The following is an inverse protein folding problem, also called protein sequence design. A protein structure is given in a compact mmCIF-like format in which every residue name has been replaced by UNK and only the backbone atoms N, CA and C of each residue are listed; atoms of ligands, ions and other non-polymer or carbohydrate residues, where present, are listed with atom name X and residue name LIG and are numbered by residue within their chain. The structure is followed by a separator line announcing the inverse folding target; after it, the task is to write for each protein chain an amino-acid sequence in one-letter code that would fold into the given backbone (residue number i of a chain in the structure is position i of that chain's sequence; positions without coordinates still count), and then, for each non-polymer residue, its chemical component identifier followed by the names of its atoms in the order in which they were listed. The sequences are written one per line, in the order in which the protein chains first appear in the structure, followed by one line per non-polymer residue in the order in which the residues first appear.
data_IF_870581111080
#
_entry.id   IF_870581111080
#
_cell.length_a   1.000
_cell.length_b   1.000
_cell.length_c   1.000
_cell.angle_alpha   90.00
_cell.angle_beta   90.00
_cell.angle_gamma   90.00
#
_symmetry.space_group_name_H-M   'P 1'
#
loop_
_entity.id
_entity.type
_entity.pdbx_description
1 polymer ?
#
# COMPACT_ATOMS: atom_id res chain seq x y z
N UNK A 1 -78.14 -16.48 -30.87
CA UNK A 1 -76.84 -17.45 -31.11
C UNK A 1 -75.96 -16.22 -30.21
N UNK A 2 -75.07 -16.11 -29.09
CA UNK A 2 -74.37 -15.28 -28.15
C UNK A 2 -72.97 -16.37 -28.52
N UNK A 3 -71.73 -16.11 -28.99
CA UNK A 3 -70.84 -16.59 -28.55
C UNK A 3 -70.13 -16.26 -27.50
N UNK A 4 -69.53 -16.62 -26.70
CA UNK A 4 -68.70 -16.19 -25.55
C UNK A 4 -67.33 -15.97 -25.65
N UNK A 5 -66.73 -15.39 -25.65
CA UNK A 5 -65.13 -15.64 -25.66
C UNK A 5 -64.49 -15.53 -24.36
N UNK A 6 -64.32 -16.68 -24.15
CA UNK A 6 -63.09 -16.75 -22.89
C UNK A 6 -61.45 -16.20 -23.65
N UNK A 7 -61.39 -14.82 -22.90
CA UNK A 7 -59.93 -14.49 -22.76
C UNK A 7 -59.26 -15.39 -21.34
N UNK A 8 -58.21 -15.68 -22.18
CA UNK A 8 -57.08 -16.75 -21.37
C UNK A 8 -55.97 -15.66 -21.02
N UNK A 9 -55.77 -15.59 -19.71
CA UNK A 9 -54.70 -14.19 -19.05
C UNK A 9 -53.17 -15.42 -18.57
N UNK A 10 -52.59 -15.13 -20.00
CA UNK A 10 -51.31 -16.11 -19.07
C UNK A 10 -50.14 -15.10 -18.39
N UNK A 11 -50.13 -15.51 -16.74
CA UNK A 11 -49.45 -15.18 -15.81
C UNK A 11 -47.80 -15.53 -16.58
N UNK A 12 -47.14 -14.78 -17.34
CA UNK A 12 -45.85 -14.62 -17.20
C UNK A 12 -45.19 -14.29 -15.52
N UNK A 13 -44.78 -15.56 -15.11
CA UNK A 13 -43.86 -15.56 -14.11
C UNK A 13 -42.83 -15.24 -14.17
N UNK A 14 -42.30 -13.69 -14.35
CA UNK A 14 -40.95 -13.70 -14.71
C UNK A 14 -39.43 -14.22 -13.46
N UNK A 15 -39.01 -14.81 -13.86
CA UNK A 15 -37.82 -15.51 -13.33
C UNK A 15 -37.00 -14.08 -13.23
N UNK A 16 -36.79 -13.78 -11.75
CA UNK A 16 -35.66 -12.85 -11.59
C UNK A 16 -34.37 -13.85 -11.15
N UNK A 17 -33.50 -13.85 -12.64
CA UNK A 17 -32.63 -14.33 -12.41
C UNK A 17 -31.43 -13.72 -11.97
N UNK A 18 -31.07 -14.05 -10.36
CA UNK A 18 -29.55 -13.50 -9.67
C UNK A 18 -28.42 -13.94 -10.56
N UNK A 19 -28.48 -12.56 -11.18
CA UNK A 19 -27.01 -12.31 -12.02
C UNK A 19 -25.98 -12.61 -10.71
N UNK A 20 -25.50 -14.00 -10.45
CA UNK A 20 -24.09 -14.18 -9.33
C UNK A 20 -23.33 -12.87 -10.01
N UNK A 21 -23.24 -12.02 -9.53
CA UNK A 21 -22.03 -10.72 -9.93
C UNK A 21 -20.34 -12.04 -9.95
N UNK A 22 -20.24 -11.91 -11.73
CA UNK A 22 -18.62 -12.38 -11.78
C UNK A 22 -17.82 -11.92 -10.83
N UNK A 23 -17.10 -12.78 -9.85
CA UNK A 23 -15.34 -12.90 -9.34
C UNK A 23 -14.97 -11.33 -9.71
N UNK A 24 -13.92 -10.73 -9.27
CA UNK A 24 -12.50 -10.34 -9.71
C UNK A 24 -12.03 -10.16 -11.42
N UNK A 25 -11.60 -9.82 -12.01
CA UNK A 25 -11.04 -9.44 -13.00
C UNK A 25 -9.26 -9.22 -13.04
N UNK A 26 -8.80 -10.56 -12.89
CA UNK A 26 -7.58 -10.58 -12.23
C UNK A 26 -6.54 -10.51 -13.17
N UNK A 27 -5.38 -9.86 -13.13
CA UNK A 27 -4.49 -9.33 -14.11
C UNK A 27 -3.67 -10.90 -14.16
N UNK A 28 -3.74 -11.26 -15.73
CA UNK A 28 -2.97 -12.37 -16.20
C UNK A 28 -1.59 -13.07 -15.83
N UNK A 29 -1.57 -14.23 -15.40
CA UNK A 29 -0.06 -13.99 -14.22
C UNK A 29 1.16 -14.05 -15.17
N UNK A 30 0.77 -14.55 -16.39
CA UNK A 30 1.74 -14.50 -17.81
C UNK A 30 2.82 -12.81 -18.01
N UNK A 31 1.68 -12.01 -17.45
CA UNK A 31 2.08 -10.61 -17.25
C UNK A 31 3.52 -10.26 -16.32
N UNK A 32 3.73 -11.28 -15.38
CA UNK A 32 5.04 -10.85 -14.49
C UNK A 32 5.66 -12.25 -14.52
N UNK A 33 5.48 -13.22 -15.48
CA UNK A 33 6.41 -14.14 -15.81
C UNK A 33 7.47 -13.89 -16.47
N UNK A 34 8.68 -13.55 -15.58
CA UNK A 34 9.80 -13.29 -16.27
C UNK A 34 11.06 -13.44 -15.32
N UNK A 35 12.36 -12.91 -15.60
CA UNK A 35 13.57 -13.14 -14.67
C UNK A 35 14.34 -11.68 -14.37
N UNK A 36 14.25 -11.22 -13.18
CA UNK A 36 14.92 -9.60 -13.02
C UNK A 36 16.33 -10.34 -11.99
N UNK A 37 17.45 -9.34 -12.44
CA UNK A 37 18.88 -9.55 -11.56
C UNK A 37 18.80 -11.37 -12.01
N UNK A 38 18.81 -12.21 -12.58
CA UNK A 38 19.16 -13.41 -12.65
C UNK A 38 18.03 -14.37 -11.73
N UNK A 39 16.89 -14.04 -10.82
CA UNK A 39 16.41 -14.36 -9.96
C UNK A 39 14.94 -14.21 -10.61
N UNK A 40 13.75 -15.70 -10.59
CA UNK A 40 12.46 -15.52 -11.51
C UNK A 40 11.46 -14.70 -10.39
N UNK A 41 10.77 -14.23 -11.28
CA UNK A 41 9.44 -13.23 -10.69
C UNK A 41 8.51 -13.56 -11.25
N UNK A 42 7.64 -13.58 -10.50
CA UNK A 42 5.95 -13.88 -10.88
C UNK A 42 5.09 -13.35 -10.27
N UNK A 43 3.82 -13.65 -10.59
CA UNK A 43 2.35 -12.74 -9.67
C UNK A 43 1.55 -14.00 -8.85
N UNK A 44 1.37 -13.78 -7.90
CA UNK A 44 0.59 -14.77 -6.70
C UNK A 44 -0.66 -14.64 -6.60
N UNK A 45 -1.50 -15.15 -6.65
CA UNK A 45 -2.87 -14.74 -6.02
C UNK A 45 -3.30 -15.38 -4.52
N UNK A 46 -3.84 -14.81 -4.04
CA UNK A 46 -4.17 -15.28 -2.62
C UNK A 46 -5.62 -14.67 -2.24
N UNK A 47 -6.54 -15.25 -1.64
CA UNK A 47 -7.83 -14.59 -1.14
C UNK A 47 -8.60 -15.58 0.09
N UNK A 48 -8.83 -14.64 0.75
CA UNK A 48 -10.14 -14.85 1.62
C UNK A 48 -11.58 -14.09 2.10
N UNK A 49 -12.08 -14.62 2.73
CA UNK A 49 -13.62 -13.95 2.29
C UNK A 49 -14.03 -13.46 1.10
N UNK A 50 -14.41 -12.09 1.13
CA UNK A 50 -14.56 -11.46 -0.38
C UNK A 50 -13.37 -10.69 -0.49
N UNK A 51 -12.45 -10.84 -0.40
CA UNK A 51 -10.87 -9.97 -0.66
C UNK A 51 -10.14 -10.57 -1.60
N UNK A 52 -9.53 -10.59 -2.72
CA UNK A 52 -8.30 -11.05 -3.78
C UNK A 52 -7.88 -10.41 -3.69
N UNK A 53 -6.18 -10.76 -3.51
CA UNK A 53 -5.10 -10.11 -3.61
C UNK A 53 -4.05 -10.81 -4.65
N UNK A 54 -3.59 -9.79 -5.13
CA UNK A 54 -2.18 -10.42 -6.03
C UNK A 54 -1.07 -9.42 -5.92
N UNK A 55 0.16 -10.61 -5.31
CA UNK A 55 1.05 -10.26 -5.14
C UNK A 55 2.33 -10.41 -6.13
N UNK A 56 3.42 -10.02 -6.52
CA UNK A 56 4.34 -10.48 -7.26
C UNK A 56 5.65 -10.14 -6.16
N UNK A 57 6.56 -11.28 -6.31
CA UNK A 57 8.05 -11.15 -5.43
C UNK A 57 8.98 -10.47 -6.01
N UNK A 58 9.03 -9.57 -6.90
CA UNK A 58 9.10 -8.10 -7.41
C UNK A 58 9.28 -7.29 -5.92
N UNK A 59 9.95 -6.61 -5.21
CA UNK A 59 9.80 -6.01 -4.48
C UNK A 59 9.01 -6.35 -3.18
N UNK A 60 8.08 -7.56 -3.46
CA UNK A 60 7.32 -8.02 -2.24
C UNK A 60 5.75 -7.00 -2.65
N UNK A 61 5.72 -6.68 -3.70
CA UNK A 61 4.35 -5.75 -4.14
C UNK A 61 3.08 -6.37 -4.16
N UNK A 62 2.50 -5.74 -3.73
CA UNK A 62 0.78 -6.17 -3.58
C UNK A 62 0.03 -5.19 -5.01
N UNK A 63 0.14 -5.92 -6.16
CA UNK A 63 -0.59 -5.64 -7.20
C UNK A 63 -1.78 -4.95 -7.41
N UNK A 64 -2.74 -5.87 -6.96
CA UNK A 64 -4.18 -5.37 -6.75
C UNK A 64 -4.48 -5.80 -5.69
N UNK A 65 -5.99 -5.27 -5.10
CA UNK A 65 -6.02 -5.98 -3.86
C UNK A 65 -8.45 -5.84 -4.87
N UNK A 66 -9.11 -6.67 -5.02
CA UNK A 66 -10.09 -6.71 -5.07
C UNK A 66 -10.89 -7.11 -3.87
N UNK A 67 -12.11 -6.27 -3.90
CA UNK A 67 -13.18 -6.24 -3.11
C UNK A 67 -14.09 -6.03 -3.75
N UNK A 68 -15.08 -6.16 -3.14
CA UNK A 68 -16.92 -6.21 -3.83
C UNK A 68 -17.13 -4.59 -3.18
N UNK A 69 -17.91 -3.89 -3.95
CA UNK A 69 -18.42 -2.47 -3.49
C UNK A 69 -20.49 -3.04 -3.00
N UNK A 70 -20.78 -2.24 -2.32
CA UNK A 70 -22.37 -2.61 -1.76
C UNK A 70 -23.43 -3.41 -2.80
N UNK A 71 -22.78 -2.78 -4.05
CA UNK A 71 -23.95 -3.72 -5.12
C UNK A 71 -23.26 -5.51 -5.80
N UNK A 72 -22.44 -5.57 -4.73
CA UNK A 72 -21.47 -6.76 -5.46
C UNK A 72 -20.39 -7.02 -6.28
N UNK A 73 -20.18 -5.80 -7.05
CA UNK A 73 -19.30 -5.61 -7.89
C UNK A 73 -17.99 -5.35 -7.49
N UNK A 74 -16.65 -6.20 -8.05
CA UNK A 74 -15.30 -5.77 -7.57
C UNK A 74 -14.51 -5.33 -8.43
N UNK A 75 -14.18 -4.56 -7.61
CA UNK A 75 -12.57 -3.29 -7.80
C UNK A 75 -11.75 -3.60 -7.78
N UNK A 76 -10.40 -2.98 -8.15
CA UNK A 76 -9.06 -2.94 -7.81
C UNK A 76 -9.20 -1.81 -7.19
N UNK A 77 -8.98 -1.92 -5.62
CA UNK A 77 -8.57 -0.37 -4.85
C UNK A 77 -7.57 0.14 -5.02
N UNK A 78 -6.27 -0.69 -5.27
CA UNK A 78 -4.94 -0.14 -5.69
C UNK A 78 -4.52 0.10 -6.78
N UNK A 79 -3.52 1.43 -6.97
CA UNK A 79 -3.35 1.71 -8.10
C UNK A 79 -1.84 1.11 -8.42
N UNK A 80 -1.65 0.44 -9.72
CA UNK A 80 -0.78 -0.20 -9.95
C UNK A 80 -0.09 -0.54 -11.02
N UNK A 81 0.67 -1.19 -11.41
CA UNK A 81 1.00 -1.60 -13.18
C UNK A 81 0.90 -3.25 -13.44
N UNK A 82 0.29 -3.10 -14.26
CA UNK A 82 -0.61 -4.76 -15.34
C UNK A 82 0.41 -5.64 -15.16
N UNK A 83 1.75 -5.15 -15.81
CA UNK A 83 2.96 -5.79 -16.14
C UNK A 83 4.33 -5.94 -14.92
N UNK A 84 5.20 -6.92 -15.33
CA UNK A 84 6.45 -6.80 -14.32
C UNK A 84 7.69 -5.70 -15.23
N UNK A 85 7.62 -5.51 -16.28
CA UNK A 85 8.18 -4.57 -17.29
C UNK A 85 8.47 -3.14 -16.50
N UNK A 86 6.91 -2.51 -16.50
CA UNK A 86 6.44 -1.30 -15.77
C UNK A 86 6.83 -1.37 -14.32
N UNK A 87 7.08 -2.03 -13.62
CA UNK A 87 7.38 -2.01 -12.05
C UNK A 87 9.22 -2.36 -12.09
N UNK A 88 9.74 -2.66 -13.11
CA UNK A 88 10.86 -2.86 -13.07
C UNK A 88 12.09 -1.37 -13.53
N UNK A 89 10.86 -1.08 -14.76
CA UNK A 89 10.99 0.49 -15.39
C UNK A 89 10.16 1.29 -15.34
N UNK A 90 9.73 2.14 -14.03
CA UNK A 90 8.59 2.43 -13.92
C UNK A 90 8.31 3.78 -14.96
N UNK A 91 7.13 3.95 -15.65
CA UNK A 91 6.91 5.30 -16.25
C UNK A 91 6.39 6.11 -15.24
N UNK A 92 6.04 6.10 -14.34
CA UNK A 92 5.89 7.07 -13.43
C UNK A 92 6.08 6.41 -12.00
N UNK A 93 5.28 6.27 -11.39
CA UNK A 93 5.35 6.12 -9.22
C UNK A 93 6.03 4.67 -9.21
N UNK A 94 7.26 5.11 -8.58
CA UNK A 94 8.01 3.76 -8.23
C UNK A 94 7.63 2.81 -7.61
N UNK A 95 7.06 3.22 -6.38
CA UNK A 95 6.78 2.57 -5.15
C UNK A 95 5.56 1.89 -5.12
N UNK A 96 4.80 2.05 -6.00
CA UNK A 96 2.85 1.27 -6.36
C UNK A 96 3.38 0.03 -5.22
N UNK A 97 2.40 -0.32 -4.41
CA UNK A 97 2.59 -1.63 -3.34
C UNK A 97 3.52 -2.14 -3.31
N UNK A 98 4.74 -1.33 -2.61
CA UNK A 98 6.12 -2.09 -2.70
C UNK A 98 6.06 -2.33 -1.19
N UNK A 99 7.27 -3.07 -0.57
CA UNK A 99 7.73 -3.18 0.60
C UNK A 99 8.76 -2.14 0.37
N UNK A 100 8.93 -1.26 1.16
CA UNK A 100 9.54 -0.23 1.08
C UNK A 100 10.21 -0.34 2.79
N UNK A 101 11.89 -0.62 2.79
CA UNK A 101 12.67 -0.49 3.79
C UNK A 101 14.15 -0.52 2.77
N UNK A 102 15.52 -1.18 4.11
CA UNK A 102 15.26 -1.30 5.43
C UNK A 102 14.86 0.15 6.33
N UNK A 103 14.59 1.21 6.07
CA UNK A 103 13.89 2.24 6.72
C UNK A 103 13.19 2.85 5.57
N UNK A 104 11.93 3.28 5.76
CA UNK A 104 10.54 3.43 5.22
C UNK A 104 10.92 5.41 5.66
N UNK A 105 10.09 5.77 4.47
CA UNK A 105 10.64 7.34 4.11
C UNK A 105 12.16 7.73 4.54
N UNK A 106 11.97 9.32 4.62
CA UNK A 106 13.28 9.78 4.75
C UNK A 106 14.22 9.70 5.46
N UNK A 107 15.70 9.41 5.53
CA UNK A 107 16.54 9.80 6.34
C UNK A 107 17.30 10.80 6.46
N UNK A 108 17.63 12.19 6.82
CA UNK A 108 17.91 13.69 6.72
C UNK A 108 19.34 13.78 6.65
N UNK A 109 19.72 14.14 5.46
CA UNK A 109 21.18 14.51 4.97
C UNK A 109 21.58 13.01 4.94
N UNK A 110 21.17 11.93 4.81
CA UNK A 110 21.60 10.93 4.09
C UNK A 110 22.23 10.11 5.13
N UNK A 111 22.24 10.20 6.22
CA UNK A 111 23.18 9.51 7.31
C UNK A 111 22.37 9.16 8.83
N UNK A 112 23.02 8.44 9.17
CA UNK A 112 22.76 7.92 10.73
C UNK A 112 23.64 8.31 11.64
N UNK A 113 23.62 7.75 13.04
CA UNK A 113 24.73 7.41 13.74
C UNK A 113 24.41 5.89 14.80
N UNK A 114 25.00 5.16 15.05
CA UNK A 114 24.79 4.13 16.15
C UNK A 114 26.21 4.26 16.55
N UNK A 115 26.19 4.09 18.50
CA UNK A 115 27.12 3.83 19.17
C UNK A 115 28.48 5.34 18.49
N UNK A 116 28.21 6.12 17.99
CA UNK A 116 29.19 7.19 17.99
C UNK A 116 29.99 7.02 16.49
N UNK A 117 29.21 6.09 16.05
CA UNK A 117 30.04 5.79 14.31
C UNK A 117 28.84 6.27 13.25
N UNK A 118 29.38 7.04 12.21
CA UNK A 118 28.27 7.56 11.24
C UNK A 118 28.02 6.86 10.37
N UNK A 119 27.10 6.42 9.93
CA UNK A 119 26.77 5.62 8.60
C UNK A 119 25.99 6.36 7.65
N UNK A 120 26.65 6.12 6.47
CA UNK A 120 25.95 7.16 5.24
C UNK A 120 25.32 6.35 4.11
N UNK A 121 24.13 6.77 3.60
CA UNK A 121 23.00 6.36 3.03
C UNK A 121 23.30 6.94 1.61
N UNK A 122 22.31 6.57 0.75
CA UNK A 122 22.72 6.77 -0.87
C UNK A 122 21.66 8.26 -0.72
N UNK A 123 21.60 9.19 -1.15
CA UNK A 123 21.16 10.63 -1.09
C UNK A 123 19.93 10.36 -2.67
N UNK A 124 19.18 9.90 -2.25
CA UNK A 124 18.08 9.39 -3.37
C UNK A 124 17.26 10.40 -3.64
N UNK A 125 17.02 11.12 -2.56
CA UNK A 125 15.86 12.26 -2.31
C UNK A 125 16.27 13.23 -2.24
N UNK A 126 16.10 14.52 -3.60
CA UNK A 126 16.92 15.97 -3.38
C UNK A 126 18.20 15.78 -3.80
N UNK A 127 18.80 14.81 -3.99
CA UNK A 127 20.52 14.77 -3.80
C UNK A 127 20.88 14.95 -2.53
N UNK A 128 19.78 15.14 -1.03
CA UNK A 128 20.31 15.62 0.29
C UNK A 128 19.62 13.93 1.33
N UNK A 129 18.86 13.78 0.79
CA UNK A 129 18.14 12.89 1.94
C UNK A 129 17.78 11.24 1.61
N UNK A 130 18.29 9.83 1.86
CA UNK A 130 17.39 8.57 1.97
C UNK A 130 16.17 8.45 1.84
N UNK A 131 15.31 8.13 0.87
CA UNK A 131 13.54 7.97 0.70
C UNK A 131 14.14 6.29 0.36
N UNK A 132 13.36 5.46 1.40
CA UNK A 132 13.23 4.18 1.32
C UNK A 132 13.92 3.37 1.53
N UNK A 133 15.02 3.22 1.88
CA UNK A 133 15.92 2.33 1.72
C UNK A 133 17.22 2.84 0.55
N UNK A 134 17.13 3.64 -0.12
CA UNK A 134 18.30 4.34 -0.90
C UNK A 134 17.55 3.55 -2.58
N UNK A 135 18.77 3.31 -3.13
CA UNK A 135 18.49 3.08 -4.87
C UNK A 135 17.96 2.04 -5.27
N UNK A 136 18.41 0.61 -4.26
CA UNK A 136 18.31 -0.67 -4.36
C UNK A 136 17.70 -0.90 -2.47
N UNK A 137 16.15 -0.33 -2.34
CA UNK A 137 15.65 -0.74 -1.60
C UNK A 137 14.91 -1.87 -1.72
N UNK A 138 14.38 -2.43 -0.58
CA UNK A 138 13.02 -3.60 -0.53
C UNK A 138 12.06 -4.04 -1.67
N UNK A 139 12.04 -2.38 -1.99
CA UNK A 139 11.32 -2.53 -3.36
C UNK A 139 11.88 -2.74 -4.59
N UNK A 140 13.37 -2.79 -4.64
CA UNK A 140 13.72 -3.11 -5.89
C UNK A 140 14.42 -4.63 -6.52
N UNK A 141 14.37 -5.20 -5.08
CA UNK A 141 15.06 -6.38 -4.98
C UNK A 141 14.10 -7.80 -5.09
N UNK A 142 14.27 -9.02 -5.75
CA UNK A 142 13.48 -10.04 -5.69
C UNK A 142 13.39 -10.92 -4.44
N UNK A 143 12.30 -11.14 -3.86
CA UNK A 143 11.96 -11.84 -2.54
C UNK A 143 12.27 -13.76 -3.05
N UNK A 144 12.60 -14.00 -2.01
CA UNK A 144 12.12 -15.63 -2.14
C UNK A 144 11.06 -15.99 -1.75
N UNK A 145 10.43 -16.96 -2.69
CA UNK A 145 9.09 -17.05 -1.83
C UNK A 145 9.46 -18.69 -1.26
N UNK A 146 8.61 -18.61 -0.04
CA UNK A 146 9.44 -19.80 1.00
C UNK A 146 7.68 -20.87 1.00
N UNK A 147 6.62 -19.90 0.90
CA UNK A 147 5.47 -20.76 1.00
C UNK A 147 4.08 -19.90 0.13
N UNK A 148 3.94 -20.33 -0.50
CA UNK A 148 2.04 -20.08 -0.70
C UNK A 148 0.82 -20.68 -0.72
N UNK A 149 -0.44 -20.25 0.35
CA UNK A 149 -1.40 -20.67 0.43
C UNK A 149 -2.11 -20.64 -0.81
N UNK A 150 -3.41 -20.83 -0.37
CA UNK A 150 -5.03 -20.18 -0.82
C UNK A 150 -5.51 -18.89 -0.61
N UNK A 151 -4.97 -18.63 0.96
CA UNK A 151 -5.06 -17.36 1.93
C UNK A 151 -3.48 -16.73 2.05
N UNK A 152 -2.70 -17.02 2.13
CA UNK A 152 -1.48 -16.45 2.40
C UNK A 152 -0.09 -16.98 1.49
N UNK A 153 1.01 -15.52 1.63
CA UNK A 153 1.84 -15.82 1.13
C UNK A 153 3.33 -15.13 1.93
N UNK A 154 4.51 -16.06 1.90
CA UNK A 154 5.49 -16.13 2.62
C UNK A 154 6.38 -15.53 1.85
N UNK A 155 7.31 -14.05 2.23
CA UNK A 155 8.00 -13.56 1.38
C UNK A 155 9.75 -13.48 2.10
N UNK A 156 10.72 -13.79 1.61
CA UNK A 156 11.60 -13.94 2.58
C UNK A 156 13.42 -12.96 1.65
N UNK A 157 13.82 -12.19 2.34
CA UNK A 157 14.79 -11.41 2.12
C UNK A 157 16.21 -11.67 2.72
N UNK A 158 17.38 -11.71 2.45
CA UNK A 158 18.24 -11.47 3.11
C UNK A 158 19.12 -10.25 2.56
N UNK A 159 18.73 -8.85 3.07
CA UNK A 159 19.73 -7.40 3.13
C UNK A 159 21.11 -7.64 3.53
N UNK A 160 21.92 -7.57 2.49
CA UNK A 160 23.37 -7.70 3.22
C UNK A 160 24.03 -6.92 3.90
N UNK A 161 25.08 -7.14 5.25
CA UNK A 161 25.76 -5.92 5.76
C UNK A 161 26.15 -5.08 4.39
N UNK A 162 26.32 -3.66 5.04
CA UNK A 162 26.62 -2.65 4.22
C UNK A 162 25.95 -2.02 3.10
N UNK A 163 25.24 -2.99 2.44
CA UNK A 163 24.16 -2.31 1.24
C UNK A 163 23.61 -1.43 1.40
N UNK A 164 23.35 -0.85 0.64
CA UNK A 164 23.16 0.83 0.75
C UNK A 164 23.29 1.58 2.13
N UNK A 165 24.24 1.30 2.87
CA UNK A 165 25.28 1.77 4.13
C UNK A 165 24.37 1.19 5.74
N UNK A 166 23.13 0.27 5.32
CA UNK A 166 22.82 0.37 6.39
C UNK A 166 23.67 -1.04 6.86
N UNK A 167 24.09 -1.25 8.48
CA UNK A 167 25.24 -2.22 8.85
C UNK A 167 24.19 -3.40 9.04
N UNK A 168 24.35 -4.67 9.60
CA UNK A 168 24.57 -5.98 9.92
C UNK A 168 23.99 -6.04 8.95
N UNK A 169 24.30 -7.79 8.36
CA UNK A 169 23.08 -8.93 7.76
C UNK A 169 21.76 -8.48 8.34
N UNK A 170 20.23 -8.07 7.66
CA UNK A 170 18.93 -8.12 8.04
C UNK A 170 18.21 -9.29 7.55
N UNK A 171 17.86 -10.44 7.91
CA UNK A 171 17.22 -11.52 7.83
C UNK A 171 15.60 -11.19 7.63
N UNK A 172 14.98 -11.10 6.95
CA UNK A 172 13.73 -10.01 6.80
C UNK A 172 12.72 -11.42 5.96
N UNK A 173 11.45 -11.68 6.93
CA UNK A 173 10.27 -12.60 6.32
C UNK A 173 9.14 -11.68 6.13
N UNK A 174 8.39 -10.98 5.47
CA UNK A 174 7.20 -11.00 5.77
C UNK A 174 6.25 -11.99 5.03
N UNK A 175 5.02 -11.68 5.40
CA UNK A 175 3.97 -12.27 5.28
C UNK A 175 2.67 -11.90 5.31
N UNK A 176 2.15 -11.97 4.03
CA UNK A 176 0.74 -11.76 3.91
C UNK A 176 -0.71 -12.55 4.09
N UNK A 177 -1.19 -12.02 4.34
CA UNK A 177 -2.25 -13.03 4.58
C UNK A 177 -3.88 -12.35 4.65
N UNK A 178 -4.83 -13.29 3.74
CA UNK A 178 -6.00 -12.89 3.61
C UNK A 178 -6.84 -13.65 4.43
N UNK A 179 -7.69 -13.07 5.60
CA UNK A 179 -8.77 -14.26 6.56
C UNK A 179 -10.17 -14.24 5.81
N UNK A 180 -10.71 -14.91 6.17
CA UNK A 180 -11.69 -15.49 6.23
C UNK A 180 -12.60 -14.35 6.42
N UNK A 181 -12.37 -13.73 7.30
CA UNK A 181 -13.32 -12.15 7.66
C UNK A 181 -12.66 -11.63 6.77
N UNK A 182 -12.52 -11.36 5.74
CA UNK A 182 -11.77 -10.09 4.64
C UNK A 182 -11.10 -9.16 5.24
N UNK A 183 -9.98 -9.87 6.04
CA UNK A 183 -8.97 -8.95 6.73
C UNK A 183 -7.66 -8.81 5.86
N UNK A 184 -6.77 -7.91 5.36
CA UNK A 184 -5.70 -7.82 4.90
C UNK A 184 -4.98 -8.00 5.91
N UNK A 185 -3.78 -8.78 5.97
CA UNK A 185 -2.55 -8.39 7.10
C UNK A 185 -1.45 -8.80 6.31
N UNK A 186 -0.54 -7.98 7.14
CA UNK A 186 0.79 -8.14 6.72
C UNK A 186 1.88 -8.26 8.21
N UNK A 187 2.36 -9.25 8.09
CA UNK A 187 3.84 -9.85 9.51
C UNK A 187 4.79 -9.13 9.15
N UNK A 188 5.56 -8.48 9.97
CA UNK A 188 7.18 -8.42 9.44
C UNK A 188 7.88 -9.10 10.63
N UNK A 189 8.57 -9.82 10.37
CA UNK A 189 9.71 -10.08 11.18
C UNK A 189 10.85 -10.33 10.63
N UNK A 190 12.24 -9.41 11.17
CA UNK A 190 13.37 -9.07 10.86
C UNK A 190 14.48 -9.21 12.12
N UNK A 191 15.45 -10.18 11.72
CA UNK A 191 16.63 -9.93 12.69
C UNK A 191 17.40 -9.35 11.94
N UNK A 192 18.61 -9.56 12.69
CA UNK A 192 20.03 -8.78 12.45
C UNK A 192 21.46 -8.87 13.40
N UNK A 193 22.26 -9.34 13.04
CA UNK A 193 23.82 -9.70 13.64
C UNK A 193 24.61 -8.48 13.49
N UNK A 194 24.15 -7.27 13.93
CA UNK A 194 24.44 -6.09 13.93
C UNK A 194 23.40 -4.95 14.43
N UNK A 195 24.04 -4.03 15.48
CA UNK A 195 23.00 -3.35 15.32
C UNK A 195 22.42 -2.17 14.30
N UNK A 196 21.27 -1.64 13.78
CA UNK A 196 20.88 -1.23 12.80
C UNK A 196 19.64 -0.32 12.92
N UNK A 197 18.82 0.42 12.06
CA UNK A 197 17.83 0.93 11.73
C UNK A 197 17.06 0.06 10.98
N UNK A 198 15.32 -0.62 11.34
CA UNK A 198 14.69 -0.87 10.38
C UNK A 198 13.50 -0.52 10.98
N UNK A 199 12.66 -0.14 9.58
CA UNK A 199 11.27 0.30 9.84
C UNK A 199 10.60 -0.03 8.90
N UNK A 200 10.16 -1.32 8.12
CA UNK A 200 9.51 -1.52 7.15
C UNK A 200 8.18 -1.31 6.84
N UNK A 201 8.12 -0.87 5.85
CA UNK A 201 6.40 -0.45 5.56
C UNK A 201 5.93 -0.98 4.04
N UNK A 202 4.69 -1.07 3.62
CA UNK A 202 4.14 -1.48 2.91
C UNK A 202 3.58 -0.44 2.18
N UNK A 203 3.37 0.08 0.39
CA UNK A 203 2.87 1.49 -0.17
C UNK A 203 1.86 1.15 -0.76
N UNK A 204 0.94 0.53 -0.58
CA UNK A 204 -0.55 0.65 -1.81
C UNK A 204 -0.99 2.35 -1.84
N UNK A 205 -1.24 2.41 -2.95
CA UNK A 205 -1.89 3.39 -3.30
C UNK A 205 -3.43 3.48 -3.51
N UNK A 206 -4.24 3.46 -2.54
CA UNK A 206 -5.82 3.49 -2.12
C UNK A 206 -6.50 4.20 -3.24
N UNK A 207 -7.17 3.51 -4.09
CA UNK A 207 -8.64 4.19 -4.92
C UNK A 207 -9.73 3.27 -4.67
N UNK A 208 -10.45 3.99 -3.93
CA UNK A 208 -11.21 3.36 -3.27
C UNK A 208 -12.90 2.92 -3.74
N UNK A 209 -12.79 3.32 -5.48
CA UNK A 209 -13.78 3.51 -6.00
C UNK A 209 -13.26 2.91 -7.40
N UNK A 210 -12.27 1.90 -7.25
CA UNK A 210 -11.32 1.13 -8.36
C UNK A 210 -10.10 2.04 -9.35
N UNK A 211 -9.56 1.55 -9.46
CA UNK A 211 -8.36 2.14 -10.03
C UNK A 211 -8.65 3.25 -11.08
N UNK A 212 -7.77 4.06 -11.48
CA UNK A 212 -8.69 5.19 -12.35
C UNK A 212 -9.73 5.78 -12.31
N UNK A 213 -10.38 5.47 -11.17
CA UNK A 213 -11.83 6.08 -11.32
C UNK A 213 -11.91 7.62 -10.50
N UNK A 214 -11.54 8.55 -10.20
CA UNK A 214 -11.65 9.87 -10.11
C UNK A 214 -10.90 10.37 -9.21
N UNK A 215 -10.90 10.96 -8.39
CA UNK A 215 -9.79 11.61 -6.94
C UNK A 215 -10.20 11.22 -5.65
N UNK A 216 -9.27 10.89 -4.92
CA UNK A 216 -9.48 10.99 -3.24
C UNK A 216 -9.97 11.75 -2.91
N UNK A 217 -10.36 13.21 -2.78
CA UNK A 217 -10.57 14.52 -2.51
C UNK A 217 -11.85 14.45 -1.77
N UNK A 218 -12.70 13.42 -2.55
CA UNK A 218 -14.13 13.39 -1.80
C UNK A 218 -14.48 11.94 -0.78
N UNK A 219 -13.38 11.33 -0.75
CA UNK A 219 -13.17 10.50 0.71
C UNK A 219 -13.49 11.01 2.11
N UNK A 220 -14.54 10.52 2.89
CA UNK A 220 -14.32 10.76 4.15
C UNK A 220 -13.33 10.38 4.85
N UNK A 221 -12.89 10.85 5.82
CA UNK A 221 -11.72 10.47 6.50
C UNK A 221 -11.85 10.61 7.95
N UNK A 222 -11.46 10.11 8.79
CA UNK A 222 -11.78 10.24 10.57
C UNK A 222 -10.59 9.94 10.76
N UNK A 223 -9.91 10.50 11.98
CA UNK A 223 -8.53 10.03 12.27
C UNK A 223 -8.32 10.81 13.55
N UNK A 224 -8.45 9.38 14.73
CA UNK A 224 -8.22 9.35 16.02
C UNK A 224 -6.93 9.94 16.63
N UNK A 225 -6.26 11.02 16.31
CA UNK A 225 -5.08 11.77 16.52
C UNK A 225 -5.65 13.17 17.33
N UNK A 226 -5.30 13.84 18.01
CA UNK A 226 -5.06 15.14 18.49
C UNK A 226 -3.52 15.67 18.52
N UNK A 227 -2.43 14.93 17.38
CA UNK A 227 -1.96 15.53 17.29
C UNK A 227 -0.95 15.22 16.34
N UNK A 228 -0.17 15.91 15.26
CA UNK A 228 0.43 15.20 14.51
C UNK A 228 2.23 16.10 14.25
N UNK A 229 2.89 15.38 13.18
CA UNK A 229 4.25 15.47 12.83
C UNK A 229 4.32 16.40 12.24
N UNK A 230 4.58 17.95 11.92
CA UNK A 230 5.51 19.06 11.22
C UNK A 230 6.74 18.53 10.69
N UNK A 231 6.39 18.44 9.49
CA UNK A 231 7.54 18.69 8.37
C UNK A 231 7.94 19.30 8.09
N UNK A 232 9.73 19.64 7.64
CA UNK A 232 10.18 20.93 6.58
C UNK A 232 10.16 20.93 5.34
N UNK A 233 10.40 21.77 4.60
CA UNK A 233 10.60 21.50 3.20
C UNK A 233 10.97 20.42 2.19
N UNK A 234 11.93 19.80 2.92
CA UNK A 234 12.07 18.79 2.14
C UNK A 234 11.62 17.37 2.92
N UNK A 235 10.30 17.49 3.59
CA UNK A 235 9.67 16.14 4.17
C UNK A 235 10.26 15.88 4.94
N UNK A 236 10.88 16.00 5.97
CA UNK A 236 11.85 15.67 7.06
C UNK A 236 11.02 15.89 8.15
N UNK A 237 10.71 15.15 9.32
CA UNK A 237 9.91 15.78 10.39
C UNK A 237 10.56 16.57 11.43
N UNK A 238 10.34 17.69 11.85
CA UNK A 238 10.98 18.69 12.34
C UNK A 238 11.27 18.01 14.02
N UNK A 239 10.77 17.20 14.79
CA UNK A 239 10.89 16.63 15.75
C UNK A 239 9.67 17.36 16.78
N UNK A 240 9.16 18.22 16.31
CA UNK A 240 8.02 18.68 17.20
C UNK A 240 6.27 17.62 16.99
N UNK A 241 5.59 17.61 17.83
CA UNK A 241 4.61 16.93 18.01
C UNK A 241 3.12 18.26 18.25
N UNK A 242 2.49 18.42 16.83
CA UNK A 242 1.92 20.01 17.20
C UNK A 242 0.54 19.24 17.33
N UNK A 243 -0.30 20.63 17.61
CA UNK A 243 -1.80 19.95 18.01
C UNK A 243 -2.63 20.38 16.53
N UNK A 244 -3.72 19.61 16.34
CA UNK A 244 -4.34 19.05 15.07
C UNK A 244 -5.50 20.62 15.14
N UNK A 245 -6.23 20.96 16.65
CA UNK A 245 -6.98 21.98 16.81
C UNK A 245 -6.79 23.04 16.11
N UNK A 246 -8.05 23.62 14.90
CA UNK A 246 -7.83 24.45 14.42
C UNK A 246 -7.19 24.67 12.83
N UNK A 247 -6.58 23.54 13.01
CA UNK A 247 -5.45 23.32 11.77
C UNK A 247 -6.32 22.25 10.62
N UNK A 248 -6.00 22.53 9.17
CA UNK A 248 -6.57 21.53 8.12
C UNK A 248 -6.01 19.99 8.63
N UNK A 249 -5.33 20.03 9.38
CA UNK A 249 -4.97 18.41 9.81
C UNK A 249 -5.97 17.72 11.24
N UNK A 250 -7.03 18.35 11.44
CA UNK A 250 -8.07 17.97 12.37
C UNK A 250 -9.09 17.03 12.12
N UNK A 251 -8.45 15.84 11.56
CA UNK A 251 -9.55 14.52 11.05
C UNK A 251 -10.33 14.28 12.35
N UNK A 252 -10.47 14.73 13.41
CA UNK A 252 -10.91 13.75 14.49
C UNK A 252 -12.86 13.69 14.47
N UNK A 253 -13.38 15.00 13.63
CA UNK A 253 -14.55 14.61 13.14
C UNK A 253 -14.47 14.53 11.72
N UNK A 254 -15.14 13.58 11.12
CA UNK A 254 -15.36 12.69 10.10
C UNK A 254 -15.74 14.22 9.22
N UNK A 255 -14.85 14.43 7.98
CA UNK A 255 -14.98 15.20 6.92
C UNK A 255 -14.18 14.80 5.50
N UNK A 256 -14.75 15.55 4.32
CA UNK A 256 -13.61 14.88 3.28
C UNK A 256 -12.26 15.29 3.25
N UNK A 257 -11.49 15.16 2.43
CA UNK A 257 -9.98 15.15 2.17
C UNK A 257 -10.09 16.62 1.87
N UNK A 258 -10.67 16.51 0.37
CA UNK A 258 -10.84 17.78 -0.47
C UNK A 258 -11.34 19.08 0.49
N UNK A 259 -11.81 18.75 1.80
CA UNK A 259 -12.43 19.86 2.29
C UNK A 259 -11.50 20.93 2.44
N UNK A 260 -10.20 20.61 2.75
CA UNK A 260 -9.33 22.01 3.88
C UNK A 260 -7.84 21.28 2.87
N UNK A 261 -7.60 20.23 1.77
CA UNK A 261 -6.55 20.46 1.69
C UNK A 261 -5.71 21.47 0.54
N UNK A 262 -6.67 22.33 0.01
CA UNK A 262 -6.22 23.41 -0.50
C UNK A 262 -6.22 24.83 0.07
N UNK A 263 -6.10 24.69 1.52
CA UNK A 263 -5.94 25.91 2.76
C UNK A 263 -5.03 26.34 2.15
N UNK A 264 -4.28 27.58 2.86
CA UNK A 264 -3.14 28.33 2.74
C UNK A 264 -2.39 27.87 4.01
N UNK A 265 -1.88 26.90 4.36
CA UNK A 265 -1.06 25.84 5.09
C UNK A 265 0.30 25.70 4.76
N UNK A 266 1.24 25.69 5.47
CA UNK A 266 2.57 25.64 5.13
C UNK A 266 3.12 24.66 5.49
N UNK A 267 2.02 23.54 6.04
CA UNK A 267 2.51 22.39 6.05
C UNK A 267 1.58 21.50 4.61
N UNK A 268 0.55 21.89 4.49
CA UNK A 268 -0.05 21.34 3.05
C UNK A 268 1.11 21.82 1.66
N UNK A 269 1.71 22.67 1.94
CA UNK A 269 3.02 23.30 0.98
C UNK A 269 3.97 22.50 1.12
N UNK A 270 4.11 22.13 2.18
CA UNK A 270 5.58 21.08 2.18
C UNK A 270 5.62 19.88 1.78
N UNK A 271 4.20 19.15 1.96
CA UNK A 271 3.52 18.15 1.86
C UNK A 271 3.11 17.91 -0.30
N UNK A 272 2.74 18.75 -0.29
CA UNK A 272 2.36 19.03 -1.58
C UNK A 272 0.40 18.42 -1.20
N UNK A 273 -0.09 18.69 0.47
CA UNK A 273 -1.21 17.99 0.23
C UNK A 273 -0.85 17.30 1.89
N UNK A 274 -1.56 16.41 1.95
CA UNK A 274 -1.59 15.54 3.56
C UNK A 274 -0.63 14.35 3.26
N UNK A 275 0.35 14.22 3.75
CA UNK A 275 1.87 13.19 3.94
C UNK A 275 2.57 13.69 4.70
N UNK A 276 1.78 13.59 6.40
CA UNK A 276 2.44 13.79 7.54
C UNK A 276 2.21 12.40 8.49
N UNK A 277 2.47 12.31 9.70
CA UNK A 277 1.86 11.37 10.65
C UNK A 277 1.42 11.63 11.60
N UNK A 278 0.28 11.22 11.84
CA UNK A 278 -0.27 11.38 12.80
C UNK A 278 -0.36 10.61 13.89
N UNK A 279 -0.62 11.41 15.22
CA UNK A 279 -0.22 10.54 16.59
C UNK A 279 -1.15 10.31 16.86
N UNK A 280 -1.57 8.47 17.00
CA UNK A 280 -3.43 7.99 17.46
C UNK A 280 -3.45 7.79 18.83
N UNK A 281 -4.54 8.65 18.76
CA UNK A 281 -4.73 8.82 20.74
C UNK A 281 -4.70 7.33 21.11
N UNK A 282 -4.48 7.20 22.51
CA UNK A 282 -4.39 5.78 22.59
C UNK A 282 -5.12 5.70 23.82
N UNK A 283 -6.02 4.88 23.96
CA UNK A 283 -6.86 4.66 25.17
C UNK A 283 -5.51 4.27 26.19
N UNK A 284 -5.68 4.89 27.20
CA UNK A 284 -5.15 5.11 28.76
C UNK A 284 -5.69 4.17 29.37
N UNK A 285 -5.41 2.64 29.52
CA UNK A 285 -6.00 1.58 30.15
C UNK A 285 -5.84 1.98 31.65
#
# INVERSE_FOLDING_TARGET
MRKTLLAILAASAGLVACTRTAGPELIPAENFADTVNGSPVALYTIKGGDVTLQVTNFGARVVSIFTPDKDGNYEDIVVGYNNISDYVTPPGERFFGACVGPVANRIGNAQFEIDGVVYRTPANDNKVNTLHGGYIGLDNVVWDVKSVTDSSIVLHYLHPDGMEGYPGNKDITMTYTVTSGSEFRIDYLATTDKKTHINISNHPFFCLRGEANGTVEDYVMSIRASHFIPIDPLSIPTGEIADVTGTPFDFRTAHTIGQMIGEENEQLRNARGYDHNWCIDRETE
#
